data_IF_371977693203
#
_entry.id   IF_371977693203
#
_cell.length_a   1.000
_cell.length_b   1.000
_cell.length_c   1.000
_cell.angle_alpha   90.00
_cell.angle_beta   90.00
_cell.angle_gamma   90.00
#
_symmetry.space_group_name_H-M   'P 1'
#
loop_
_entity.id
_entity.type
_entity.pdbx_description
1 polymer ?
#
# COMPACT_ATOMS: atom_id res chain seq x y z
N UNK A 1 15.01 2.21 13.02
CA UNK A 1 14.75 3.50 13.18
C UNK A 1 13.47 3.63 11.79
N UNK A 2 14.02 2.72 10.37
CA UNK A 2 12.75 2.98 9.63
C UNK A 2 11.19 2.90 9.98
N UNK A 3 10.45 1.98 10.64
CA UNK A 3 9.09 2.07 11.15
C UNK A 3 9.11 3.30 11.63
N UNK A 4 9.40 3.76 12.45
CA UNK A 4 9.11 5.34 12.73
C UNK A 4 8.70 6.37 11.83
N UNK A 5 9.62 6.15 11.01
CA UNK A 5 9.69 7.38 10.19
C UNK A 5 8.39 6.95 9.13
N UNK A 6 7.66 5.75 8.50
CA UNK A 6 6.88 5.10 8.01
C UNK A 6 5.36 5.42 8.41
N UNK A 7 5.46 5.03 9.67
CA UNK A 7 4.47 5.12 10.90
C UNK A 7 4.12 7.06 10.80
N UNK A 8 4.92 7.92 10.83
CA UNK A 8 4.76 9.37 11.02
C UNK A 8 4.29 9.47 9.63
N UNK A 9 5.03 9.26 8.58
CA UNK A 9 4.42 9.10 7.19
C UNK A 9 3.19 9.05 6.73
N UNK A 10 2.74 7.73 7.48
CA UNK A 10 1.09 7.47 7.07
C UNK A 10 0.19 8.55 7.78
N UNK A 11 0.37 8.54 9.24
CA UNK A 11 -0.39 9.69 10.16
C UNK A 11 -0.84 10.60 9.44
N UNK A 12 0.20 10.84 8.30
CA UNK A 12 -0.05 12.42 8.07
C UNK A 12 -0.90 12.87 6.45
N UNK A 13 -1.19 11.54 5.96
CA UNK A 13 -2.07 11.47 4.68
C UNK A 13 -3.76 11.40 5.30
N UNK A 14 -3.99 11.99 4.39
CA UNK A 14 -5.68 12.17 4.59
C UNK A 14 -5.91 10.90 3.85
N UNK A 15 -7.66 10.80 4.13
CA UNK A 15 -7.67 9.54 3.74
C UNK A 15 -7.68 9.46 2.21
N UNK A 16 -8.08 10.11 1.73
CA UNK A 16 -7.96 10.11 -0.25
C UNK A 16 -6.50 9.40 -0.43
N UNK A 17 -5.55 10.58 0.16
CA UNK A 17 -4.38 10.18 -0.21
C UNK A 17 -3.40 8.96 0.34
N UNK A 18 -3.91 8.29 1.62
CA UNK A 18 -3.81 7.13 1.92
C UNK A 18 -4.46 6.34 0.97
N UNK A 19 -6.01 6.50 0.35
CA UNK A 19 -6.38 5.24 -0.29
C UNK A 19 -5.52 5.26 -1.82
N UNK A 20 -5.12 6.39 -2.13
CA UNK A 20 -4.28 6.64 -3.51
C UNK A 20 -2.83 5.43 -3.20
N UNK A 21 -2.21 6.04 -1.93
CA UNK A 21 -1.49 5.50 -1.94
C UNK A 21 -1.33 3.77 -2.23
N UNK A 22 -2.22 3.13 -1.24
CA UNK A 22 -2.43 1.69 -1.17
C UNK A 22 -2.83 1.15 -2.85
N UNK A 23 -3.75 1.80 -3.27
CA UNK A 23 -4.29 1.54 -4.86
C UNK A 23 -2.93 1.42 -5.88
N UNK A 24 -1.57 2.56 -5.37
CA UNK A 24 -0.24 2.64 -6.47
C UNK A 24 0.04 1.24 -5.91
N UNK A 25 0.47 1.18 -4.43
CA UNK A 25 1.27 -0.10 -4.02
C UNK A 25 0.76 -1.31 -4.62
N UNK A 26 -0.84 -1.82 -4.24
CA UNK A 26 -1.49 -3.00 -5.24
C UNK A 26 -1.00 -2.96 -6.20
N UNK A 27 -1.05 -2.30 -7.20
CA UNK A 27 -0.96 -1.76 -8.67
C UNK A 27 0.31 -2.38 -9.41
N UNK A 28 1.28 -1.75 -8.17
CA UNK A 28 2.82 -2.08 -8.49
C UNK A 28 3.01 -3.60 -8.30
N UNK A 29 2.27 -4.10 -7.43
CA UNK A 29 2.60 -5.77 -6.78
C UNK A 29 2.35 -6.69 -7.64
N UNK A 30 1.18 -6.45 -8.33
CA UNK A 30 0.44 -7.19 -8.86
C UNK A 30 -0.42 -6.85 -9.97
N UNK A 31 -1.07 -7.24 -11.03
CA UNK A 31 -1.53 -7.22 -12.12
C UNK A 31 -3.33 -6.76 -12.10
N UNK A 32 -4.02 -6.05 -10.58
CA UNK A 32 -4.88 -6.19 -9.81
C UNK A 32 -5.48 -4.79 -10.91
N UNK A 33 -6.56 -4.58 -11.51
CA UNK A 33 -7.46 -3.54 -11.95
C UNK A 33 -7.52 -3.17 -11.08
N UNK A 34 -7.57 -1.07 -11.60
CA UNK A 34 -7.84 0.06 -11.09
C UNK A 34 -9.04 -0.12 -9.76
N UNK A 35 -9.79 -0.26 -10.11
CA UNK A 35 -11.25 -0.72 -10.08
C UNK A 35 -11.51 -1.45 -8.72
N UNK A 36 -10.98 -2.62 -9.01
CA UNK A 36 -10.53 -3.90 -7.58
C UNK A 36 -9.68 -3.69 -6.46
N UNK A 37 -8.48 -3.05 -7.42
CA UNK A 37 -7.73 -2.50 -6.02
C UNK A 37 -8.22 -1.03 -5.34
N UNK A 38 -8.99 -0.11 -5.85
CA UNK A 38 -9.59 0.93 -5.29
C UNK A 38 -10.91 0.04 -4.45
N UNK A 39 -11.55 -0.50 -4.84
CA UNK A 39 -13.00 -1.62 -3.70
C UNK A 39 -11.65 -1.90 -2.56
N UNK A 40 -10.74 -2.82 -2.74
CA UNK A 40 -9.72 -3.13 -1.71
C UNK A 40 -9.62 -2.01 -0.64
N UNK A 41 -8.97 -1.04 -1.70
CA UNK A 41 -8.31 0.17 -0.40
C UNK A 41 -9.14 0.85 0.44
N UNK A 42 -10.33 0.60 0.14
CA UNK A 42 -11.96 1.00 0.44
C UNK A 42 -11.79 0.40 1.61
N UNK A 43 -11.75 -0.88 1.79
CA UNK A 43 -12.53 -1.63 2.59
C UNK A 43 -11.28 -2.05 3.87
N UNK A 44 -10.26 -1.74 3.32
CA UNK A 44 -8.87 -2.60 4.16
C UNK A 44 -8.53 -1.09 4.70
N UNK A 45 -9.29 0.17 4.57
CA UNK A 45 -8.71 1.29 5.07
C UNK A 45 -8.72 1.64 6.38
N UNK A 46 -9.58 0.90 7.04
CA UNK A 46 -9.35 1.07 8.56
C UNK A 46 -8.80 -0.33 9.44
N UNK A 47 -7.45 -0.95 8.77
CA UNK A 47 -6.39 -1.63 8.71
C UNK A 47 -5.04 -0.92 8.45
N UNK A 48 -4.74 0.06 9.28
CA UNK A 48 -3.50 0.69 8.95
C UNK A 48 -2.20 0.10 9.26
N UNK A 49 -2.44 -1.01 9.83
CA UNK A 49 -1.21 -1.96 9.25
C UNK A 49 -0.91 -2.51 8.25
N UNK A 50 -1.80 -3.04 7.28
CA UNK A 50 -1.55 -3.56 5.99
C UNK A 50 -0.90 -2.35 5.05
N UNK A 51 -1.53 -1.07 5.27
CA UNK A 51 -0.99 0.03 3.84
C UNK A 51 0.72 0.14 4.82
N UNK A 52 0.78 0.53 5.98
CA UNK A 52 2.55 0.00 6.59
C UNK A 52 3.31 -0.99 6.04
N UNK A 53 2.51 -2.48 6.16
CA UNK A 53 3.29 -3.53 5.31
C UNK A 53 3.34 -3.59 3.84
N UNK A 54 2.81 -2.86 3.20
CA UNK A 54 3.15 -3.12 1.64
C UNK A 54 3.40 -1.55 1.57
N UNK A 55 3.69 -0.63 2.26
CA UNK A 55 4.80 0.41 1.86
C UNK A 55 6.09 -0.06 2.57
N UNK A 56 6.39 -0.92 3.36
CA UNK A 56 7.67 -1.60 4.07
C UNK A 56 8.06 -2.54 2.97
N UNK A 57 7.36 -3.28 2.47
CA UNK A 57 7.26 -4.29 1.39
C UNK A 57 8.13 -3.67 0.07
N UNK A 58 7.14 -2.42 0.02
CA UNK A 58 7.70 -2.14 -1.50
C UNK A 58 8.84 -1.26 -1.43
N UNK A 59 9.16 -0.51 -0.64
CA UNK A 59 10.69 -0.01 0.17
C UNK A 59 12.04 -0.92 0.20
N UNK A 60 11.85 -1.89 0.51
CA UNK A 60 12.94 -3.10 1.21
C UNK A 60 12.74 -4.60 0.23
N UNK A 61 12.09 -4.47 -0.75
CA UNK A 61 11.92 -5.65 -1.55
C UNK A 61 12.34 -4.92 -3.45
N UNK A 62 13.06 -5.53 -3.68
CA UNK A 62 13.64 -4.95 -4.97
C UNK A 62 13.19 -5.75 -6.47
N UNK A 63 11.74 -6.40 -5.84
CA UNK A 63 11.31 -7.14 -6.75
C UNK A 63 10.06 -6.83 -7.27
N UNK A 64 9.37 -6.13 -8.41
CA UNK A 64 8.29 -5.39 -9.02
C UNK A 64 7.42 -7.01 -9.35
N UNK A 65 6.26 -7.40 -9.38
CA UNK A 65 5.61 -8.26 -9.84
C UNK A 65 5.69 -9.82 -9.39
N UNK A 66 5.58 -10.14 -8.01
CA UNK A 66 5.72 -11.47 -7.95
C UNK A 66 5.00 -12.34 -8.70
N UNK A 67 5.32 -13.11 -9.98
CA UNK A 67 4.90 -13.72 -10.85
C UNK A 67 4.42 -15.24 -10.13
N UNK A 68 2.76 -15.19 -10.11
CA UNK A 68 2.52 -16.48 -9.07
C UNK A 68 3.07 -17.41 -10.11
N UNK A 69 3.86 -18.40 -9.94
CA UNK A 69 3.85 -19.29 -10.86
C UNK A 69 3.20 -20.80 -10.94
#
# INVERSE_FOLDING_TARGET
MQSNNITKFLNKLTYWQSINLYITLLQARSDISYDDAKAEAIVKWNNPDELRYLLEESLNSPSPKRKSH
#
